data_IF_402760514611
#
_entry.id   IF_402760514611
#
_cell.length_a   1.000
_cell.length_b   1.000
_cell.length_c   1.000
_cell.angle_alpha   90.00
_cell.angle_beta   90.00
_cell.angle_gamma   90.00
#
_symmetry.space_group_name_H-M   'P 1'
#
loop_
_entity.id
_entity.type
_entity.pdbx_description
1 polymer ?
#
# COMPACT_ATOMS: atom_id res chain seq x y z
N UNK A 1 49.31 -8.75 51.82
CA UNK A 1 48.31 -7.73 51.17
C UNK A 1 47.11 -8.10 52.80
N UNK A 2 46.77 -6.47 52.75
CA UNK A 2 44.95 -6.69 53.84
C UNK A 2 44.38 -7.87 53.36
N UNK A 3 43.55 -8.47 54.06
CA UNK A 3 42.34 -8.81 53.52
C UNK A 3 41.58 -8.07 52.89
N UNK A 4 41.43 -7.14 53.47
CA UNK A 4 40.42 -6.20 52.95
C UNK A 4 40.91 -5.25 51.64
N UNK A 5 42.13 -4.71 50.65
CA UNK A 5 42.60 -4.72 49.61
C UNK A 5 42.58 -5.89 48.85
N UNK A 6 42.54 -6.62 48.72
CA UNK A 6 42.30 -8.17 47.77
C UNK A 6 40.64 -8.19 47.87
N UNK A 7 39.81 -7.84 48.88
CA UNK A 7 38.30 -7.60 48.63
C UNK A 7 37.54 -6.31 47.79
N UNK A 8 38.76 -5.46 47.77
CA UNK A 8 38.31 -4.33 47.47
C UNK A 8 38.86 -4.40 45.73
N UNK A 9 39.63 -5.30 45.82
CA UNK A 9 39.93 -5.43 44.02
C UNK A 9 39.42 -6.35 43.19
N UNK A 10 38.91 -7.28 44.37
CA UNK A 10 37.52 -8.16 43.47
C UNK A 10 36.28 -7.64 43.60
N UNK A 11 36.08 -6.44 44.16
CA UNK A 11 34.57 -5.57 43.32
C UNK A 11 34.81 -5.30 42.47
N UNK A 12 36.21 -4.34 42.62
CA UNK A 12 36.43 -3.38 41.24
C UNK A 12 36.61 -4.08 40.03
N UNK A 13 37.10 -5.12 39.65
CA UNK A 13 37.09 -6.24 38.77
C UNK A 13 35.73 -6.78 38.35
N UNK A 14 35.03 -6.89 39.26
CA UNK A 14 34.02 -7.60 38.94
C UNK A 14 32.74 -7.21 38.46
N UNK A 15 32.54 -5.83 39.64
CA UNK A 15 31.21 -5.31 39.72
C UNK A 15 31.03 -4.53 38.14
N UNK A 16 31.77 -3.88 37.03
CA UNK A 16 31.89 -3.50 35.55
C UNK A 16 30.75 -4.28 34.96
N UNK A 17 30.85 -5.89 35.33
CA UNK A 17 30.65 -6.43 33.92
C UNK A 17 29.31 -7.15 34.59
N UNK A 18 29.08 -6.64 36.07
CA UNK A 18 27.24 -6.91 36.23
C UNK A 18 26.38 -6.21 36.15
N UNK A 19 25.32 -6.97 35.84
CA UNK A 19 23.80 -6.25 36.22
C UNK A 19 23.34 -5.57 37.16
N UNK A 20 22.58 -4.43 37.41
CA UNK A 20 22.40 -3.93 38.69
C UNK A 20 21.77 -4.87 39.48
N UNK A 21 21.30 -5.76 39.30
CA UNK A 21 20.55 -6.97 40.03
C UNK A 21 21.90 -8.03 40.70
N UNK A 22 22.13 -8.59 39.47
CA UNK A 22 23.40 -9.82 39.84
C UNK A 22 24.41 -8.78 40.52
N UNK A 23 24.87 -7.78 40.03
CA UNK A 23 26.27 -6.95 41.45
C UNK A 23 25.51 -6.73 42.80
N UNK A 24 23.82 -6.16 42.77
CA UNK A 24 23.45 -6.43 43.98
C UNK A 24 23.25 -7.91 44.94
N UNK A 25 22.86 -8.35 44.26
CA UNK A 25 22.89 -10.45 44.56
C UNK A 25 23.97 -10.74 45.10
N UNK A 26 25.35 -10.43 44.33
CA UNK A 26 26.48 -11.24 45.00
C UNK A 26 27.21 -10.35 45.96
N UNK A 27 27.16 -8.28 45.89
CA UNK A 27 27.37 -7.90 47.43
C UNK A 27 26.82 -8.68 48.73
N UNK A 28 25.46 -8.84 48.31
CA UNK A 28 24.78 -9.29 49.39
C UNK A 28 25.19 -10.77 49.98
N UNK A 29 25.71 -11.72 49.32
CA UNK A 29 25.91 -12.60 49.10
C UNK A 29 27.44 -12.94 50.44
N UNK A 30 27.96 -11.81 49.62
CA UNK A 30 29.25 -11.73 50.55
C UNK A 30 29.28 -10.83 51.91
N UNK A 31 28.28 -9.50 51.88
CA UNK A 31 27.63 -9.33 53.49
C UNK A 31 27.04 -10.32 54.30
N UNK A 32 26.68 -11.46 53.35
CA UNK A 32 26.23 -12.72 54.51
C UNK A 32 27.11 -13.48 54.79
N UNK A 33 28.46 -13.91 54.02
CA UNK A 33 29.29 -14.73 54.69
C UNK A 33 30.18 -14.29 55.50
N UNK A 34 30.51 -12.92 56.12
CA UNK A 34 31.59 -12.15 56.83
C UNK A 34 30.69 -11.53 57.87
N UNK A 35 29.47 -12.13 58.32
CA UNK A 35 28.65 -11.94 59.85
C UNK A 35 28.81 -10.42 60.57
N UNK A 36 28.98 -10.07 61.51
CA UNK A 36 28.82 -9.13 62.16
C UNK A 36 29.34 -7.63 61.70
N UNK A 37 29.10 -6.74 60.78
CA UNK A 37 29.53 -5.58 60.58
C UNK A 37 30.20 -5.57 59.02
N UNK A 38 29.84 -6.65 58.35
CA UNK A 38 30.09 -6.66 56.84
C UNK A 38 29.36 -5.97 56.22
N UNK A 39 27.84 -5.31 56.30
CA UNK A 39 27.18 -4.76 55.12
C UNK A 39 27.68 -3.31 55.37
N UNK A 40 28.61 -2.72 56.71
CA UNK A 40 29.45 -1.74 56.39
C UNK A 40 30.61 -1.87 55.46
N UNK A 41 31.15 -2.92 55.83
CA UNK A 41 32.57 -3.41 55.35
C UNK A 41 32.07 -3.28 53.97
N UNK A 42 31.67 -4.06 53.27
CA UNK A 42 31.23 -4.47 51.73
C UNK A 42 31.06 -3.10 51.03
N UNK A 43 29.90 -1.95 51.90
CA UNK A 43 29.30 -1.03 51.09
C UNK A 43 30.22 -0.19 50.91
N UNK A 44 31.32 0.31 52.14
CA UNK A 44 32.48 1.16 51.87
C UNK A 44 33.63 0.48 50.78
N UNK A 45 33.91 -0.65 50.86
CA UNK A 45 35.09 -0.99 49.76
C UNK A 45 34.44 -1.39 48.36
N UNK A 46 33.26 -1.66 48.12
CA UNK A 46 32.54 -1.92 47.23
C UNK A 46 32.01 -0.26 46.26
N UNK A 47 32.18 1.01 47.03
CA UNK A 47 31.52 1.88 46.96
C UNK A 47 29.81 2.30 46.81
N UNK A 48 29.56 1.73 47.36
CA UNK A 48 27.59 1.16 47.18
C UNK A 48 27.20 1.37 48.49
N UNK A 49 25.72 1.97 48.42
CA UNK A 49 24.78 2.43 49.47
C UNK A 49 24.72 0.99 50.59
N UNK A 50 24.46 1.16 51.63
CA UNK A 50 23.76 0.03 52.35
C UNK A 50 22.69 -0.27 51.88
N UNK A 51 21.62 0.66 51.27
CA UNK A 51 20.60 -0.01 51.21
C UNK A 51 20.18 -0.86 49.79
N UNK A 52 21.13 -1.12 49.07
CA UNK A 52 21.47 -1.54 47.51
C UNK A 52 21.82 -3.11 48.56
N UNK A 53 22.58 -3.17 49.40
CA UNK A 53 22.76 -4.24 50.39
C UNK A 53 21.78 -5.12 50.79
N UNK A 54 20.98 -3.91 52.15
CA UNK A 54 20.14 -4.88 52.48
C UNK A 54 18.94 -5.44 51.22
N UNK A 55 18.48 -3.98 50.27
CA UNK A 55 17.87 -5.23 49.34
C UNK A 55 17.96 -6.39 48.85
N UNK A 56 19.44 -6.70 48.44
CA UNK A 56 20.20 -7.42 48.06
C UNK A 56 19.67 -9.05 49.13
N UNK A 57 19.93 -9.24 50.44
CA UNK A 57 20.18 -9.45 51.42
C UNK A 57 18.44 -10.19 51.62
N UNK A 58 17.85 -9.30 51.87
CA UNK A 58 15.77 -9.26 51.26
C UNK A 58 15.68 -10.51 50.19
N UNK A 59 16.15 -9.75 48.88
CA UNK A 59 15.77 -10.87 48.00
C UNK A 59 16.72 -12.29 47.84
N UNK A 60 17.63 -12.70 48.44
CA UNK A 60 18.32 -13.95 49.10
C UNK A 60 17.29 -14.57 49.63
N UNK A 61 16.86 -13.83 50.67
CA UNK A 61 16.35 -14.52 51.84
C UNK A 61 14.67 -14.86 51.22
N UNK A 62 14.13 -14.14 50.57
CA UNK A 62 12.73 -14.07 50.07
C UNK A 62 12.46 -15.76 49.08
N UNK A 63 13.70 -16.13 48.82
CA UNK A 63 13.95 -17.35 47.97
C UNK A 63 13.46 -17.43 46.92
N UNK A 64 13.03 -16.44 46.07
CA UNK A 64 12.63 -15.97 44.46
C UNK A 64 13.86 -16.65 43.73
N UNK A 65 13.90 -18.14 43.55
CA UNK A 65 14.42 -18.30 42.39
C UNK A 65 14.60 -18.11 41.11
N UNK A 66 14.86 -16.99 40.29
CA UNK A 66 14.62 -16.58 38.88
C UNK A 66 14.38 -17.65 38.43
N UNK A 67 13.26 -18.21 37.72
CA UNK A 67 12.87 -19.46 37.34
C UNK A 67 13.87 -19.29 35.45
N UNK A 68 14.85 -20.40 34.73
CA UNK A 68 15.36 -20.18 33.81
C UNK A 68 14.33 -20.13 32.21
N UNK A 69 13.15 -19.85 32.80
CA UNK A 69 12.33 -19.70 31.46
C UNK A 69 11.95 -18.20 31.56
N UNK A 70 12.72 -17.28 32.03
CA UNK A 70 11.89 -15.75 31.56
C UNK A 70 13.11 -15.33 30.73
N UNK A 71 13.47 -15.57 29.41
CA UNK A 71 14.25 -15.42 28.51
C UNK A 71 14.09 -13.74 27.59
N UNK A 72 13.09 -12.63 28.17
CA UNK A 72 13.47 -11.53 28.57
C UNK A 72 13.19 -10.68 29.86
N UNK A 73 14.44 -11.05 31.05
CA UNK A 73 14.29 -9.99 31.87
C UNK A 73 14.13 -9.00 31.66
N UNK A 74 13.47 -8.27 31.85
CA UNK A 74 12.98 -6.79 32.20
C UNK A 74 13.91 -6.96 33.60
N UNK A 75 15.73 -6.01 33.75
CA UNK A 75 16.09 -5.98 34.70
C UNK A 75 15.50 -4.88 35.85
N UNK A 76 14.61 -4.20 35.31
CA UNK A 76 13.93 -3.47 36.38
C UNK A 76 12.35 -3.93 36.67
N UNK A 77 12.16 -3.78 38.06
CA UNK A 77 10.41 -4.34 38.51
C UNK A 77 9.55 -4.07 37.36
N UNK A 78 8.24 -4.28 37.32
CA UNK A 78 7.40 -3.68 36.87
C UNK A 78 7.36 -2.36 37.36
N UNK A 79 6.67 -1.01 36.59
CA UNK A 79 6.75 0.09 37.05
C UNK A 79 8.43 0.90 36.92
N UNK A 80 9.20 0.63 37.19
CA UNK A 80 10.72 1.09 37.30
C UNK A 80 11.10 2.18 36.38
N UNK A 81 9.84 2.13 34.96
CA UNK A 81 10.41 2.50 33.67
C UNK A 81 9.94 4.23 33.80
N UNK A 82 10.17 5.44 32.86
CA UNK A 82 9.68 6.27 32.44
C UNK A 82 8.00 6.41 32.22
N UNK A 83 7.44 6.95 33.18
CA UNK A 83 6.32 6.77 33.32
C UNK A 83 6.02 7.12 31.76
N UNK A 84 4.58 6.57 31.11
CA UNK A 84 3.55 6.61 30.09
C UNK A 84 3.29 7.97 29.99
N UNK A 85 3.32 8.71 28.09
CA UNK A 85 2.99 9.52 28.13
C UNK A 85 1.06 10.30 28.66
N UNK A 86 0.80 9.03 28.90
CA UNK A 86 -0.60 9.01 29.02
C UNK A 86 -0.44 9.28 30.73
N UNK A 87 0.45 9.17 31.60
CA UNK A 87 0.37 8.97 32.82
C UNK A 87 0.89 10.51 32.99
N UNK A 88 1.48 11.06 31.97
CA UNK A 88 2.21 12.27 32.55
C UNK A 88 1.31 13.72 32.18
N UNK A 89 0.72 13.92 31.33
CA UNK A 89 -0.23 14.42 30.74
C UNK A 89 -2.22 13.82 30.81
N UNK A 90 -2.64 14.18 31.45
CA UNK A 90 -4.12 13.77 31.96
C UNK A 90 -4.87 14.38 30.69
N UNK A 91 -5.70 13.75 30.66
CA UNK A 91 -6.77 14.36 29.50
C UNK A 91 -5.69 14.37 28.22
N UNK A 92 -4.80 13.45 27.53
CA UNK A 92 -4.65 13.99 26.32
C UNK A 92 -5.22 12.64 25.51
N UNK A 93 -5.92 11.47 26.20
CA UNK A 93 -6.65 10.38 25.21
C UNK A 93 -7.88 11.10 25.15
N UNK A 94 -8.95 11.68 25.99
CA UNK A 94 -9.71 12.75 25.94
C UNK A 94 -9.69 13.67 24.55
N UNK A 95 -8.48 15.06 25.01
CA UNK A 95 -8.74 15.37 23.70
C UNK A 95 -8.27 14.86 22.20
N UNK A 96 -7.43 13.49 22.52
CA UNK A 96 -7.40 12.82 21.00
C UNK A 96 -9.32 12.19 20.73
N UNK A 97 -9.52 11.86 21.32
CA UNK A 97 -11.17 11.30 20.90
C UNK A 97 -11.74 12.59 20.46
N UNK A 98 -11.54 13.94 20.97
CA UNK A 98 -12.40 14.96 20.84
C UNK A 98 -11.47 15.45 19.41
N UNK A 99 -10.59 15.59 19.19
CA UNK A 99 -9.60 15.79 17.46
C UNK A 99 -10.12 14.72 16.91
N UNK A 100 -10.18 13.45 16.65
CA UNK A 100 -10.75 11.95 15.92
C UNK A 100 -11.95 12.07 16.01
N UNK A 101 -12.85 12.38 16.97
CA UNK A 101 -14.28 12.23 17.01
C UNK A 101 -14.89 13.46 17.60
N UNK A 102 -15.28 14.74 16.88
CA UNK A 102 -15.60 16.23 17.71
C UNK A 102 -17.13 16.10 18.16
N UNK A 103 -17.69 14.54 17.99
CA UNK A 103 -18.77 14.57 18.04
C UNK A 103 -19.63 14.13 19.41
N UNK A 104 -18.15 13.93 20.39
CA UNK A 104 -18.90 12.72 21.50
C UNK A 104 -19.40 13.31 22.66
N UNK A 105 -20.20 14.57 22.57
CA UNK A 105 -21.11 15.03 23.20
C UNK A 105 -22.06 14.65 23.07
N UNK A 106 -23.18 13.66 22.85
CA UNK A 106 -25.00 13.68 23.08
C UNK A 106 -25.74 13.15 21.63
N UNK A 107 -25.02 12.57 20.78
CA UNK A 107 -26.00 12.04 20.11
C UNK A 107 -25.88 10.39 19.74
N UNK A 108 -26.42 9.63 19.62
CA UNK A 108 -26.31 8.40 19.64
C UNK A 108 -26.56 7.87 18.04
N UNK A 109 -26.98 8.25 16.71
CA UNK A 109 -27.51 7.86 15.18
C UNK A 109 -26.77 8.88 13.89
N UNK A 110 -25.65 9.38 14.77
CA UNK A 110 -24.99 9.47 13.20
C UNK A 110 -23.91 8.42 13.08
N UNK A 111 -23.84 7.76 12.25
CA UNK A 111 -22.85 6.76 11.70
C UNK A 111 -22.21 7.77 10.04
N UNK A 112 -20.95 8.07 10.43
CA UNK A 112 -19.86 8.09 9.15
C UNK A 112 -19.81 9.75 9.51
N UNK A 113 -19.01 10.41 10.22
CA UNK A 113 -17.57 11.27 10.34
C UNK A 113 -16.70 11.35 10.79
N UNK A 114 -15.93 11.03 10.15
CA UNK A 114 -14.45 10.11 10.45
C UNK A 114 -13.16 11.48 9.98
N UNK A 115 -12.60 11.84 10.94
CA UNK A 115 -11.62 12.33 10.61
C UNK A 115 -10.94 12.49 9.34
N UNK A 116 -9.96 13.31 8.45
CA UNK A 116 -9.46 12.78 7.06
C UNK A 116 -7.51 13.32 7.91
N UNK A 117 -7.50 13.57 9.29
CA UNK A 117 -6.45 13.99 9.66
C UNK A 117 -5.46 13.27 9.71
N UNK A 118 -3.67 13.83 9.00
CA UNK A 118 -3.22 13.20 9.47
C UNK A 118 -2.30 13.27 11.20
N UNK A 119 -1.81 12.03 11.57
CA UNK A 119 -1.23 12.13 12.78
C UNK A 119 -0.36 13.36 13.39
N UNK A 120 0.50 13.85 12.16
CA UNK A 120 1.08 15.11 12.08
C UNK A 120 -0.24 16.47 12.06
N UNK A 121 -0.98 16.29 12.06
CA UNK A 121 -2.14 17.59 12.10
C UNK A 121 -2.66 17.20 13.62
N UNK A 122 -2.80 16.08 13.52
CA UNK A 122 -3.37 15.81 15.19
C UNK A 122 -2.61 16.34 16.29
N UNK A 123 -1.20 15.98 16.26
CA UNK A 123 0.45 16.43 16.65
C UNK A 123 -0.15 18.36 17.14
N UNK A 124 -0.37 18.80 15.36
CA UNK A 124 -0.38 20.43 15.89
C UNK A 124 -1.35 20.49 16.73
N UNK A 125 -2.51 19.87 16.56
CA UNK A 125 -3.82 20.67 17.05
C UNK A 125 -3.83 20.07 19.01
N UNK A 126 -3.58 19.09 18.90
CA UNK A 126 -2.97 18.49 20.78
C UNK A 126 -2.18 20.05 21.13
N UNK A 127 -1.09 20.21 20.40
CA UNK A 127 0.16 21.20 20.65
C UNK A 127 -0.80 22.46 21.28
N UNK A 128 -1.68 22.93 20.26
CA UNK A 128 -2.58 24.37 20.49
C UNK A 128 -3.14 24.24 22.01
N UNK A 129 -3.73 22.81 22.46
CA UNK A 129 -4.37 22.80 23.49
C UNK A 129 -3.59 22.26 24.58
N UNK A 130 -2.12 22.27 24.66
CA UNK A 130 -1.04 22.25 25.84
C UNK A 130 -0.49 20.88 25.77
N UNK A 131 -1.06 20.51 25.10
CA UNK A 131 -0.25 18.42 25.10
C UNK A 131 0.77 18.52 23.94
N UNK A 132 2.29 18.41 24.29
CA UNK A 132 3.39 17.95 24.18
C UNK A 132 3.50 16.44 24.03
N UNK A 133 3.25 16.00 22.50
CA UNK A 133 3.46 14.56 22.35
C UNK A 133 3.69 14.48 21.20
N UNK A 134 4.21 13.38 20.32
CA UNK A 134 4.82 13.29 19.32
C UNK A 134 4.04 12.88 18.66
N UNK A 135 3.62 12.65 17.10
CA UNK A 135 2.70 11.89 16.10
C UNK A 135 2.94 10.17 16.20
N UNK A 136 4.63 9.54 16.41
CA UNK A 136 4.11 8.23 16.76
C UNK A 136 3.97 8.00 18.01
N UNK A 137 3.88 8.67 19.50
CA UNK A 137 3.35 7.92 20.62
C UNK A 137 1.35 8.49 19.72
N UNK A 138 1.01 9.75 19.70
CA UNK A 138 -0.36 9.36 18.91
C UNK A 138 -1.04 8.44 18.44
N UNK A 139 0.16 7.77 17.32
CA UNK A 139 -0.15 6.62 16.95
C UNK A 139 -0.36 5.02 17.40
N UNK A 140 0.38 5.50 19.04
CA UNK A 140 0.27 4.07 19.64
C UNK A 140 -0.90 4.23 20.98
N UNK A 141 -1.11 5.62 20.62
CA UNK A 141 -2.27 5.88 21.79
C UNK A 141 -3.50 5.31 20.76
N UNK A 142 -3.58 5.61 19.59
CA UNK A 142 -4.81 5.18 18.91
C UNK A 142 -4.88 3.48 18.60
N UNK A 143 -3.64 2.83 18.51
CA UNK A 143 -3.62 1.95 18.31
C UNK A 143 -3.91 0.94 19.58
N UNK A 144 -3.86 1.31 20.74
CA UNK A 144 -4.05 0.96 22.33
C UNK A 144 -5.77 1.35 22.65
N UNK A 145 -6.44 1.81 22.09
CA UNK A 145 -7.65 2.51 22.15
C UNK A 145 -8.09 1.17 20.94
N UNK A 146 -7.95 0.74 20.25
CA UNK A 146 -8.54 -0.07 18.96
C UNK A 146 -8.47 0.88 17.42
N UNK A 147 -8.23 2.01 17.08
CA UNK A 147 -7.79 2.50 16.30
C UNK A 147 -7.47 1.62 14.95
N UNK A 148 -7.54 1.85 13.69
CA UNK A 148 -6.64 1.50 12.95
C UNK A 148 -6.67 2.79 11.93
N UNK A 149 -5.61 2.42 11.03
CA UNK A 149 -5.97 3.15 9.82
C UNK A 149 -6.71 2.40 8.41
N UNK A 150 -7.69 2.75 8.46
CA UNK A 150 -8.69 2.06 7.69
C UNK A 150 -8.34 3.40 6.24
N UNK A 151 -8.50 2.46 5.44
CA UNK A 151 -8.97 3.48 3.99
C UNK A 151 -10.49 3.20 3.46
N UNK A 152 -11.12 4.27 2.82
CA UNK A 152 -12.26 3.68 2.18
C UNK A 152 -12.24 2.74 1.76
N UNK A 153 -13.13 1.38 1.92
CA UNK A 153 -13.42 0.55 1.51
C UNK A 153 -14.82 0.03 0.86
N UNK A 154 -14.84 0.09 -0.46
CA UNK A 154 -16.10 0.41 -1.40
C UNK A 154 -16.54 -0.61 -1.12
N UNK A 155 -17.42 -0.79 -0.05
CA UNK A 155 -18.03 -1.98 0.10
C UNK A 155 -19.66 -2.64 -0.33
N UNK A 156 -20.08 -1.94 -1.14
CA UNK A 156 -21.30 -1.78 -2.19
C UNK A 156 -20.64 -1.42 -3.41
N UNK A 157 -20.28 -3.11 -3.64
CA UNK A 157 -19.81 -3.89 -5.01
C UNK A 157 -21.26 -4.35 -4.87
N UNK A 158 -22.11 -4.87 -6.28
CA UNK A 158 -23.73 -5.74 -6.63
C UNK A 158 -23.84 -6.83 -5.97
N UNK A 159 -24.91 -7.34 -5.84
CA UNK A 159 -24.66 -8.56 -5.26
C UNK A 159 -24.19 -9.80 -5.37
N UNK A 160 -24.53 -10.50 -4.82
CA UNK A 160 -23.13 -12.00 -4.83
C UNK A 160 -23.10 -12.75 -6.28
N UNK A 161 -22.45 -12.44 -7.07
CA UNK A 161 -22.48 -13.18 -8.05
C UNK A 161 -22.22 -14.69 -7.81
N UNK A 162 -23.11 -15.80 -8.25
CA UNK A 162 -22.81 -17.16 -7.92
C UNK A 162 -21.35 -16.94 -8.83
N UNK A 163 -20.33 -18.02 -8.16
CA UNK A 163 -19.37 -18.27 -9.70
C UNK A 163 -18.19 -17.43 -9.56
N UNK A 164 -18.19 -16.57 -8.30
CA UNK A 164 -17.08 -15.49 -8.52
C UNK A 164 -15.92 -16.41 -8.44
N UNK A 165 -15.49 -16.93 -7.25
CA UNK A 165 -13.92 -17.82 -7.26
C UNK A 165 -13.58 -18.66 -8.35
N UNK A 166 -14.61 -19.41 -8.83
CA UNK A 166 -14.42 -20.15 -9.99
C UNK A 166 -14.22 -19.43 -11.09
N UNK A 167 -14.71 -18.11 -11.40
CA UNK A 167 -13.85 -17.21 -12.33
C UNK A 167 -12.82 -16.62 -12.48
N UNK A 168 -12.16 -16.60 -11.05
CA UNK A 168 -10.51 -16.07 -10.62
C UNK A 168 -10.06 -17.17 -10.89
N UNK A 169 -10.10 -18.35 -10.59
CA UNK A 169 -9.47 -19.76 -10.73
C UNK A 169 -9.33 -19.90 -12.21
N UNK A 170 -10.01 -19.99 -13.08
CA UNK A 170 -10.33 -19.70 -14.16
C UNK A 170 -9.37 -19.22 -15.03
N UNK A 171 -9.68 -17.41 -14.29
CA UNK A 171 -8.72 -16.54 -15.35
C UNK A 171 -7.21 -17.13 -15.10
N UNK A 172 -6.89 -17.40 -13.98
CA UNK A 172 -5.80 -17.74 -12.89
C UNK A 172 -5.03 -18.65 -13.52
N UNK A 173 -5.62 -20.12 -14.12
CA UNK A 173 -5.38 -21.45 -14.84
C UNK A 173 -4.63 -20.86 -16.27
N UNK A 174 -5.77 -20.04 -16.88
CA UNK A 174 -6.23 -19.66 -18.38
C UNK A 174 -4.68 -19.01 -18.68
N UNK A 175 -4.18 -18.10 -17.34
CA UNK A 175 -2.72 -17.12 -17.52
C UNK A 175 -1.87 -17.77 -16.91
N UNK A 176 -1.88 -18.98 -16.24
CA UNK A 176 -0.37 -19.95 -15.98
C UNK A 176 -0.37 -20.53 -17.34
N UNK A 177 -0.74 -21.33 -17.84
CA UNK A 177 -1.23 -22.36 -19.54
C UNK A 177 -0.27 -21.44 -20.10
N UNK A 178 -0.84 -20.10 -20.69
CA UNK A 178 0.07 -19.09 -21.66
C UNK A 178 1.06 -18.89 -21.10
N UNK A 179 1.51 -18.42 -19.85
CA UNK A 179 2.68 -18.11 -19.97
C UNK A 179 3.51 -19.37 -19.55
N UNK A 180 3.18 -20.57 -18.86
CA UNK A 180 4.22 -21.75 -19.39
C UNK A 180 4.39 -21.92 -20.90
N UNK A 181 3.61 -21.59 -21.59
CA UNK A 181 3.96 -22.16 -23.33
C UNK A 181 4.56 -20.33 -23.67
N UNK A 182 4.57 -19.69 -23.14
CA UNK A 182 5.89 -18.47 -23.93
C UNK A 182 4.67 -17.70 -24.30
N UNK A 183 3.57 -17.47 -24.52
CA UNK A 183 1.95 -17.07 -25.05
C UNK A 183 2.43 -15.51 -23.97
N UNK A 184 1.76 -14.68 -24.70
CA UNK A 184 1.69 -13.23 -24.07
C UNK A 184 0.32 -13.39 -23.36
N UNK A 185 0.51 -13.02 -22.10
CA UNK A 185 -0.77 -12.75 -21.35
C UNK A 185 -0.71 -10.98 -20.74
N UNK A 186 -1.68 -10.51 -21.18
CA UNK A 186 -2.20 -8.93 -20.97
C UNK A 186 -3.36 -8.87 -19.99
N UNK A 187 -3.08 -7.56 -19.23
CA UNK A 187 -4.77 -7.20 -18.15
C UNK A 187 -4.35 -6.01 -19.14
N UNK A 188 -6.03 -5.55 -19.19
CA UNK A 188 -5.87 -4.50 -19.89
C UNK A 188 -7.20 -3.85 -18.86
N UNK A 189 -7.20 -2.65 -18.71
CA UNK A 189 -8.29 -1.36 -18.30
C UNK A 189 -7.78 0.32 -18.49
N UNK A 190 -9.27 1.11 -18.52
CA UNK A 190 -9.03 2.29 -18.69
C UNK A 190 -8.81 3.13 -17.79
N UNK A 191 -7.78 3.66 -17.16
CA UNK A 191 -7.69 4.21 -15.69
C UNK A 191 -8.99 5.78 -16.09
N UNK A 192 -9.25 6.34 -14.81
CA UNK A 192 -10.25 7.50 -14.64
C UNK A 192 -9.00 8.89 -15.38
N UNK A 193 -10.22 9.31 -16.10
CA UNK A 193 -10.07 10.24 -17.39
C UNK A 193 -9.41 11.76 -15.95
N UNK A 194 -8.40 12.38 -16.61
CA UNK A 194 -7.67 13.08 -15.78
C UNK A 194 -7.42 14.73 -16.81
N UNK A 195 -7.51 15.69 -15.98
CA UNK A 195 -8.05 16.76 -16.28
C UNK A 195 -6.45 17.51 -16.51
N UNK A 196 -6.41 17.84 -17.80
CA UNK A 196 -5.39 18.26 -18.72
C UNK A 196 -5.04 20.22 -18.34
N UNK A 197 -3.90 20.31 -17.38
CA UNK A 197 -4.15 21.74 -16.87
C UNK A 197 -3.40 21.75 -15.72
N UNK A 198 -2.93 22.67 -15.06
CA UNK A 198 -2.38 23.38 -13.98
C UNK A 198 -3.30 23.23 -12.89
N UNK A 199 -4.26 21.81 -12.77
CA UNK A 199 -4.68 21.24 -10.83
C UNK A 199 -4.52 21.17 -10.37
N UNK A 200 -5.07 21.41 -9.00
CA UNK A 200 -4.15 21.07 -7.97
C UNK A 200 -4.62 19.44 -7.92
N UNK A 201 -3.96 18.38 -8.13
CA UNK A 201 -3.78 17.47 -7.74
C UNK A 201 -3.59 16.88 -6.55
N UNK A 202 -3.95 15.83 -5.77
CA UNK A 202 -3.68 15.73 -4.49
C UNK A 202 -3.16 14.83 -3.92
N UNK A 203 -1.74 15.67 -2.99
CA UNK A 203 -0.32 15.11 -2.96
C UNK A 203 0.47 15.89 -2.61
N UNK A 204 1.47 15.96 -1.86
CA UNK A 204 2.00 16.84 -1.27
C UNK A 204 3.69 16.32 -1.91
N UNK A 205 4.72 17.23 -2.71
CA UNK A 205 5.97 17.00 -3.14
C UNK A 205 7.10 18.03 -2.73
N UNK A 206 8.10 17.54 -2.32
CA UNK A 206 9.35 18.46 -1.65
C UNK A 206 10.19 19.73 -2.94
N UNK A 207 9.36 20.83 -2.46
CA UNK A 207 10.09 22.05 -3.04
C UNK A 207 10.78 23.15 -2.33
N UNK A 208 12.01 23.53 -3.11
CA UNK A 208 12.64 24.43 -1.97
C UNK A 208 11.94 25.68 -1.85
N UNK A 209 12.26 26.17 -0.60
CA UNK A 209 11.46 27.27 0.18
C UNK A 209 10.59 28.28 -0.15
N UNK A 210 9.40 28.84 -0.75
CA UNK A 210 9.30 29.47 -1.66
C UNK A 210 8.97 29.40 -3.15
N UNK A 211 8.95 28.46 -3.92
CA UNK A 211 9.22 27.26 -5.21
C UNK A 211 8.18 26.61 -5.02
N UNK A 212 7.19 26.54 -4.63
CA UNK A 212 6.00 25.38 -4.62
C UNK A 212 5.12 25.85 -6.27
N UNK A 213 4.94 25.17 -6.93
CA UNK A 213 4.36 25.59 -8.35
C UNK A 213 3.08 26.05 -7.62
N UNK A 214 2.41 27.01 -8.78
CA UNK A 214 1.51 27.91 -8.08
C UNK A 214 0.44 26.85 -9.43
N UNK A 215 -0.98 26.56 -8.58
CA UNK A 215 -2.20 25.69 -9.32
C UNK A 215 -3.09 26.69 -9.29
N UNK A 216 -4.12 26.13 -10.44
CA UNK A 216 -4.95 27.06 -10.78
C UNK A 216 -6.61 26.69 -9.34
N UNK A 217 -6.56 27.92 -9.05
CA UNK A 217 -7.68 27.35 -7.31
C UNK A 217 -8.98 26.99 -8.08
N UNK A 218 -9.45 26.85 -9.61
CA UNK A 218 -10.45 25.96 -9.96
C UNK A 218 -10.22 24.93 -10.78
N UNK A 219 -11.23 23.91 -11.11
CA UNK A 219 -10.98 23.01 -11.95
C UNK A 219 -11.87 23.54 -13.13
N UNK A 220 -11.71 24.78 -13.64
CA UNK A 220 -12.44 24.80 -15.01
C UNK A 220 -11.46 24.10 -16.09
N UNK A 221 -12.62 23.48 -17.11
CA UNK A 221 -11.66 22.64 -17.79
C UNK A 221 -11.43 23.70 -18.93
N UNK A 222 -9.93 23.95 -19.10
CA UNK A 222 -9.85 24.75 -20.40
C UNK A 222 -9.99 24.13 -21.75
N UNK A 223 -10.61 24.65 -21.99
CA UNK A 223 -11.38 24.38 -23.36
C UNK A 223 -10.44 23.97 -24.98
N UNK A 224 -9.35 24.11 -24.38
CA UNK A 224 -8.31 24.03 -25.53
C UNK A 224 -7.43 22.63 -25.01
N UNK A 225 -7.06 22.27 -23.56
CA UNK A 225 -6.38 21.17 -23.64
C UNK A 225 -6.86 20.00 -23.11
N UNK A 226 -8.14 19.83 -22.73
CA UNK A 226 -9.28 18.63 -22.71
C UNK A 226 -8.91 18.09 -21.53
N UNK A 227 -9.51 16.56 -22.09
CA UNK A 227 -9.25 15.40 -20.95
C UNK A 227 -8.23 14.30 -21.33
N UNK A 228 -7.43 13.75 -20.77
CA UNK A 228 -6.45 12.92 -20.59
C UNK A 228 -7.00 11.23 -20.57
N UNK A 229 -7.14 10.72 -21.46
CA UNK A 229 -7.78 8.73 -20.95
C UNK A 229 -6.55 8.44 -21.33
N UNK A 230 -6.11 7.77 -19.53
CA UNK A 230 -5.11 6.56 -20.22
C UNK A 230 -5.73 5.42 -19.73
N UNK A 231 -5.59 4.57 -21.20
CA UNK A 231 -5.60 3.52 -21.70
C UNK A 231 -4.51 2.60 -21.58
N UNK A 232 -4.63 1.24 -20.32
CA UNK A 232 -3.16 0.42 -20.08
C UNK A 232 -3.67 -0.90 -20.48
N UNK A 233 -2.02 -1.30 -20.85
CA UNK A 233 -1.75 -2.27 -21.33
C UNK A 233 -1.06 -2.87 -20.66
N UNK A 234 -1.15 -3.86 -19.56
CA UNK A 234 -0.17 -4.49 -18.49
C UNK A 234 0.27 -5.84 -18.90
N UNK A 235 1.38 -6.39 -19.59
CA UNK A 235 1.73 -7.99 -19.57
C UNK A 235 2.28 -8.23 -18.54
N UNK A 236 1.41 -9.43 -17.92
CA UNK A 236 1.41 -10.25 -16.67
C UNK A 236 3.09 -10.81 -16.98
N UNK A 237 3.24 -11.38 -17.77
CA UNK A 237 4.46 -12.06 -17.66
C UNK A 237 6.01 -11.41 -17.51
N UNK A 238 5.93 -10.16 -18.42
CA UNK A 238 7.40 -9.35 -18.54
C UNK A 238 7.52 -8.15 -17.46
N UNK A 239 6.45 -7.99 -17.06
CA UNK A 239 5.90 -7.15 -16.17
C UNK A 239 6.29 -5.92 -16.31
N UNK A 240 5.90 -5.67 -17.57
CA UNK A 240 5.89 -4.40 -18.62
C UNK A 240 4.35 -3.62 -18.74
N UNK A 241 4.22 -2.48 -18.67
CA UNK A 241 3.16 -2.01 -19.06
C UNK A 241 3.26 -1.01 -20.47
N UNK A 242 2.36 -0.85 -21.02
CA UNK A 242 1.82 0.21 -22.01
C UNK A 242 0.58 1.02 -21.76
N UNK A 243 1.32 2.31 -21.86
CA UNK A 243 -0.38 3.41 -22.02
C UNK A 243 -0.66 3.84 -23.18
N UNK A 244 -1.90 4.40 -23.36
CA UNK A 244 -2.26 4.97 -24.73
C UNK A 244 -2.70 6.38 -23.94
N UNK A 245 -2.57 7.71 -23.88
CA UNK A 245 -3.02 8.99 -23.36
C UNK A 245 -3.98 9.35 -24.18
N UNK A 246 -4.92 8.72 -24.77
CA UNK A 246 -6.13 9.36 -25.36
C UNK A 246 -6.61 10.95 -25.38
N UNK A 247 -6.98 11.44 -26.32
CA UNK A 247 -7.46 13.16 -25.85
C UNK A 247 -9.35 13.26 -26.39
N UNK A 248 -9.32 12.15 -26.47
CA UNK A 248 -10.86 11.83 -27.18
C UNK A 248 -11.87 11.15 -25.83
N UNK A 249 -12.73 10.61 -26.50
CA UNK A 249 -13.52 9.49 -25.91
C UNK A 249 -12.84 8.05 -25.54
N UNK A 250 -13.22 7.64 -24.54
CA UNK A 250 -12.97 6.00 -24.17
C UNK A 250 -14.08 5.27 -24.93
N UNK A 251 -13.42 4.91 -25.92
CA UNK A 251 -14.43 3.77 -26.93
C UNK A 251 -14.11 2.33 -27.17
N UNK A 252 -14.65 1.47 -27.33
CA UNK A 252 -14.28 0.46 -27.46
C UNK A 252 -13.09 0.14 -28.63
N UNK A 253 -13.34 0.99 -29.49
CA UNK A 253 -12.00 1.18 -30.96
C UNK A 253 -11.05 1.55 -30.24
N UNK A 254 -11.12 2.67 -29.08
CA UNK A 254 -9.61 3.22 -28.20
C UNK A 254 -9.18 2.23 -27.47
N UNK A 255 -9.32 1.59 -27.06
CA UNK A 255 -9.75 0.39 -26.19
C UNK A 255 -8.52 -0.48 -27.02
N UNK A 256 -9.13 -1.55 -28.28
CA UNK A 256 -8.64 -1.93 -29.11
C UNK A 256 -7.32 -1.13 -29.84
N UNK A 257 -7.01 -0.48 -30.32
CA UNK A 257 -6.09 0.57 -30.62
C UNK A 257 -4.94 0.64 -29.47
N UNK A 258 -5.55 0.78 -28.09
CA UNK A 258 -3.88 0.50 -27.13
C UNK A 258 -3.51 -0.53 -26.98
N UNK A 259 -4.65 -2.05 -27.25
CA UNK A 259 -4.13 -3.12 -27.63
C UNK A 259 -2.73 -3.38 -28.85
N UNK A 260 -3.42 -2.77 -29.85
CA UNK A 260 -2.78 -2.73 -31.02
C UNK A 260 -1.45 -2.00 -30.92
N UNK A 261 -1.54 -1.14 -30.52
CA UNK A 261 0.03 -0.07 -30.60
C UNK A 261 0.82 -0.66 -29.44
N UNK A 262 0.54 -1.12 -28.19
CA UNK A 262 0.96 -1.85 -27.34
C UNK A 262 1.57 -3.43 -28.38
N UNK A 263 0.75 -4.14 -29.04
CA UNK A 263 1.46 -5.47 -29.92
C UNK A 263 2.36 -4.65 -31.13
N UNK A 264 2.69 -3.69 -31.26
CA UNK A 264 3.01 -2.56 -32.42
C UNK A 264 4.96 -2.11 -32.02
N UNK A 265 4.64 -1.89 -30.43
CA UNK A 265 6.00 -0.98 -30.08
C UNK A 265 6.86 -1.95 -29.16
N UNK A 266 5.73 -3.10 -28.40
CA UNK A 266 6.35 -4.01 -27.24
C UNK A 266 5.96 -5.60 -27.73
N UNK A 267 4.84 -5.53 -27.87
CA UNK A 267 4.45 -7.04 -27.72
C UNK A 267 5.17 -7.78 -29.19
N UNK A 268 5.18 -7.24 -30.22
CA UNK A 268 5.46 -7.97 -31.56
C UNK A 268 7.15 -8.53 -31.78
N UNK A 269 7.86 -7.56 -30.85
CA UNK A 269 9.01 -8.04 -30.45
C UNK A 269 9.63 -8.96 -29.66
N UNK A 270 8.85 -9.14 -28.53
CA UNK A 270 8.86 -10.00 -27.76
C UNK A 270 8.33 -11.68 -28.08
N UNK A 271 7.18 -11.22 -28.61
CA UNK A 271 6.30 -12.14 -29.25
C UNK A 271 5.99 -12.75 -30.82
N UNK A 272 6.76 -12.51 -31.33
CA UNK A 272 6.56 -12.51 -32.67
C UNK A 272 5.98 -14.01 -33.31
N UNK A 273 6.43 -15.06 -32.42
CA UNK A 273 6.09 -16.15 -33.09
C UNK A 273 4.60 -16.81 -32.35
N UNK A 274 4.38 -15.88 -31.22
CA UNK A 274 3.19 -16.15 -30.49
C UNK A 274 1.74 -16.48 -31.34
N UNK A 275 1.07 -17.61 -31.39
CA UNK A 275 -0.27 -17.68 -31.95
C UNK A 275 -1.31 -17.50 -31.32
N UNK A 276 -1.04 -17.05 -29.96
CA UNK A 276 -2.46 -16.65 -29.35
C UNK A 276 -2.41 -15.53 -28.89
N UNK A 277 -3.05 -14.95 -28.14
CA UNK A 277 -3.14 -13.55 -26.65
C UNK A 277 -3.99 -14.03 -26.14
N UNK A 278 -3.90 -14.02 -24.59
CA UNK A 278 -4.87 -13.67 -23.56
C UNK A 278 -4.89 -12.29 -22.52
N UNK A 279 -6.23 -12.10 -23.13
CA UNK A 279 -6.63 -10.40 -22.14
C UNK A 279 -7.78 -10.74 -21.28
N UNK A 280 -7.47 -10.28 -20.01
CA UNK A 280 -7.82 -10.15 -18.86
C UNK A 280 -8.39 -8.62 -18.66
N UNK A 281 -9.64 -8.34 -18.93
CA UNK A 281 -10.52 -7.20 -18.43
C UNK A 281 -11.48 -7.15 -17.77
N UNK A 282 -11.94 -5.81 -17.05
CA UNK A 282 -13.33 -5.75 -16.56
C UNK A 282 -14.41 -6.21 -17.51
N UNK A 283 -15.39 -6.44 -16.97
CA UNK A 283 -16.38 -6.17 -17.53
C UNK A 283 -17.27 -5.43 -18.30
N UNK A 284 -17.42 -4.37 -17.56
CA UNK A 284 -17.47 -2.61 -17.63
C UNK A 284 -17.23 -1.58 -19.07
N UNK A 285 -17.64 -0.67 -19.16
CA UNK A 285 -17.12 0.08 -19.73
C UNK A 285 -16.67 -0.20 -21.61
N UNK A 286 -15.53 0.67 -22.09
CA UNK A 286 -15.45 0.31 -23.34
C UNK A 286 -14.71 -0.99 -24.13
N UNK A 287 -14.04 -2.05 -23.03
CA UNK A 287 -14.09 -2.98 -23.19
C UNK A 287 -14.76 -4.10 -22.36
N UNK A 288 -16.39 -3.46 -22.82
CA UNK A 288 -16.97 -4.34 -22.16
C UNK A 288 -17.60 -5.87 -22.89
N UNK A 289 -17.97 -7.11 -21.90
CA UNK A 289 -18.21 -8.36 -22.49
C UNK A 289 -19.39 -8.30 -23.39
N UNK A 290 -20.41 -7.33 -23.26
CA UNK A 290 -21.87 -7.09 -23.96
C UNK A 290 -21.24 -6.14 -25.51
N UNK A 291 -20.26 -5.40 -25.48
CA UNK A 291 -20.06 -4.62 -26.42
C UNK A 291 -19.66 -5.70 -27.96
N UNK A 292 -20.55 -4.84 -28.46
CA UNK A 292 -20.32 -5.44 -30.18
C UNK A 292 -19.45 -4.83 -30.56
N UNK A 293 -18.88 -3.57 -30.39
CA UNK A 293 -18.26 -3.16 -30.98
C UNK A 293 -16.60 -3.33 -30.91
N UNK A 294 -16.41 -3.83 -29.17
CA UNK A 294 -15.90 -4.54 -28.67
C UNK A 294 -15.40 -5.65 -29.81
N UNK A 295 -15.80 -6.20 -30.03
CA UNK A 295 -15.62 -7.93 -30.56
C UNK A 295 -15.35 -7.43 -31.79
N UNK A 296 -16.05 -6.79 -32.51
CA UNK A 296 -15.61 -6.20 -33.61
C UNK A 296 -14.36 -5.87 -34.28
N UNK A 297 -13.86 -4.42 -33.49
CA UNK A 297 -12.39 -4.07 -33.28
C UNK A 297 -11.33 -5.51 -32.83
N UNK A 298 -11.81 -5.80 -31.68
CA UNK A 298 -10.91 -7.57 -32.11
C UNK A 298 -10.50 -8.24 -32.81
N UNK A 299 -11.94 -8.55 -33.61
CA UNK A 299 -11.85 -9.39 -34.98
C UNK A 299 -10.65 -8.44 -36.14
N UNK A 300 -11.12 -7.19 -35.99
CA UNK A 300 -10.16 -6.54 -37.40
C UNK A 300 -8.92 -6.71 -36.47
N UNK A 301 -8.47 -6.75 -35.40
CA UNK A 301 -6.91 -7.04 -34.73
C UNK A 301 -6.25 -8.23 -35.02
N UNK A 302 -7.11 -9.47 -34.41
CA UNK A 302 -6.85 -10.60 -34.88
C UNK A 302 -6.83 -10.75 -35.95
N UNK A 303 -7.44 -10.20 -37.28
CA UNK A 303 -7.24 -10.73 -38.44
C UNK A 303 -6.02 -9.77 -38.87
N UNK A 304 -5.47 -8.55 -38.75
CA UNK A 304 -4.39 -8.05 -38.43
C UNK A 304 -3.53 -8.26 -38.22
N UNK A 305 -3.37 -9.23 -36.98
CA UNK A 305 -1.93 -9.98 -36.65
C UNK A 305 -1.68 -11.54 -36.67
N UNK A 306 -3.36 -12.41 -37.40
CA UNK A 306 -3.31 -13.38 -37.27
C UNK A 306 -3.16 -14.15 -35.71
N UNK A 307 -3.41 -13.45 -34.73
CA UNK A 307 -3.61 -13.96 -33.33
C UNK A 307 -4.81 -14.21 -33.30
N UNK A 308 -4.90 -15.32 -32.48
CA UNK A 308 -6.60 -16.13 -31.56
C UNK A 308 -6.19 -15.24 -30.79
N UNK A 309 -7.06 -14.25 -30.16
CA UNK A 309 -7.59 -13.45 -29.18
C UNK A 309 -8.32 -14.53 -28.17
N UNK A 310 -7.83 -14.72 -26.98
CA UNK A 310 -8.79 -15.28 -25.74
C UNK A 310 -8.91 -14.30 -25.00
N UNK A 311 -10.42 -13.78 -24.60
CA UNK A 311 -10.77 -12.91 -23.98
C UNK A 311 -11.38 -13.67 -22.38
N UNK A 312 -10.76 -13.20 -21.32
CA UNK A 312 -11.45 -13.41 -20.68
C UNK A 312 -12.00 -12.22 -19.20
N UNK A 313 -13.59 -11.87 -18.69
CA UNK A 313 -13.80 -11.12 -17.78
C UNK A 313 -13.92 -10.96 -16.46
N UNK A 314 -13.51 -10.29 -15.74
CA UNK A 314 -13.46 -10.20 -14.33
C UNK A 314 -14.89 -10.53 -14.06
N UNK A 315 -15.14 -10.50 -13.13
CA UNK A 315 -16.57 -11.10 -12.59
C UNK A 315 -17.34 -8.91 -11.87
N UNK A 316 -18.62 -8.21 -12.28
CA UNK A 316 -19.21 -7.06 -11.64
C UNK A 316 -18.44 -6.97 -10.96
N UNK A 317 -17.92 -5.41 -10.20
CA UNK A 317 -17.24 -4.77 -8.99
C UNK A 317 -16.34 -5.70 -8.61
N UNK A 318 -15.45 -6.29 -9.21
CA UNK A 318 -14.10 -6.73 -9.12
C UNK A 318 -12.60 -6.18 -9.73
N UNK A 319 -13.22 -4.58 -10.32
CA UNK A 319 -12.13 -4.26 -11.03
C UNK A 319 -10.72 -3.91 -10.25
N UNK A 320 -10.47 -4.39 -8.60
CA UNK A 320 -9.43 -4.18 -7.77
C UNK A 320 -8.94 -5.40 -8.29
N UNK A 321 -9.34 -6.94 -8.78
CA UNK A 321 -8.73 -7.53 -8.67
C UNK A 321 -7.80 -7.60 -10.15
N UNK A 322 -8.24 -6.58 -10.80
CA UNK A 322 -7.51 -6.21 -12.46
C UNK A 322 -6.08 -6.14 -12.39
N UNK A 323 -5.60 -7.22 -12.33
CA UNK A 323 -3.71 -6.88 -12.17
C UNK A 323 -3.14 -5.31 -12.90
N UNK A 324 -3.38 -4.88 -13.55
CA UNK A 324 -3.24 -3.80 -14.53
C UNK A 324 -3.63 -2.56 -13.18
N UNK A 325 -4.76 -2.74 -12.43
CA UNK A 325 -5.16 -1.95 -11.27
C UNK A 325 -3.57 -1.47 -10.30
N UNK A 326 -3.49 -2.73 -9.43
CA UNK A 326 -1.94 -2.86 -8.54
C UNK A 326 -1.06 -2.60 -9.14
N UNK A 327 -0.71 -3.19 -10.11
CA UNK A 327 0.51 -3.67 -11.22
C UNK A 327 0.98 -1.95 -11.94
N UNK A 328 -0.08 -2.00 -12.50
CA UNK A 328 0.44 -0.27 -13.26
C UNK A 328 -0.33 1.10 -12.76
N UNK A 329 -1.29 1.19 -12.20
CA UNK A 329 -2.22 2.36 -12.35
C UNK A 329 -1.79 2.95 -10.90
N UNK A 330 -1.47 1.79 -9.84
CA UNK A 330 -1.28 2.60 -8.40
C UNK A 330 0.11 3.33 -8.45
N UNK A 331 1.18 3.03 -9.25
CA UNK A 331 2.55 3.14 -9.29
C UNK A 331 2.06 4.45 -10.12
N UNK A 332 1.56 4.40 -11.18
CA UNK A 332 1.15 5.93 -12.06
C UNK A 332 0.45 6.69 -11.26
N UNK A 333 -0.50 6.92 -10.48
CA UNK A 333 -0.95 7.72 -9.34
C UNK A 333 -0.18 7.43 -8.12
N UNK A 334 0.67 7.20 -8.08
CA UNK A 334 2.07 7.97 -7.05
C UNK A 334 2.62 8.52 -7.68
N UNK A 335 3.86 8.17 -8.66
CA UNK A 335 4.27 9.38 -9.45
C UNK A 335 3.48 10.60 -10.08
N UNK A 336 2.29 10.77 -9.96
CA UNK A 336 1.61 12.07 -10.44
C UNK A 336 1.48 12.71 -8.99
N UNK A 337 1.52 12.19 -7.98
CA UNK A 337 0.71 12.67 -6.74
C UNK A 337 1.86 14.32 -6.81
N UNK A 338 0.70 14.93 -6.28
CA UNK A 338 1.56 16.43 -6.18
C UNK A 338 2.06 17.18 -7.50
N UNK A 339 1.88 16.64 -8.63
CA UNK A 339 2.57 17.27 -9.75
C UNK A 339 1.36 17.99 -10.81
N UNK A 340 1.47 18.97 -11.25
CA UNK A 340 0.38 19.45 -12.33
C UNK A 340 0.63 18.67 -13.23
N UNK A 341 -0.16 18.29 -13.99
CA UNK A 341 -0.32 17.32 -15.49
C UNK A 341 -0.37 18.71 -16.37
N UNK A 342 0.16 19.99 -16.39
CA UNK A 342 0.01 20.72 -17.11
C UNK A 342 -0.27 20.84 -18.95
N UNK A 343 0.61 19.61 -19.71
CA UNK A 343 0.15 18.56 -21.02
C UNK A 343 0.13 17.46 -20.98
N UNK A 344 -0.48 17.10 -22.12
CA UNK A 344 -0.19 15.73 -22.14
C UNK A 344 1.27 15.02 -22.23
N UNK A 345 2.16 15.78 -23.17
CA UNK A 345 3.49 15.69 -22.61
C UNK A 345 4.04 15.26 -21.76
N UNK A 346 3.50 16.21 -20.69
CA UNK A 346 3.85 15.96 -19.32
C UNK A 346 3.27 14.85 -18.58
N UNK A 347 2.01 14.70 -18.99
CA UNK A 347 1.14 13.04 -18.46
C UNK A 347 2.01 11.79 -19.24
N UNK A 348 2.44 11.91 -20.29
CA UNK A 348 3.04 10.93 -21.21
C UNK A 348 4.19 10.72 -20.42
N UNK A 349 4.66 11.85 -20.54
CA UNK A 349 6.33 11.52 -19.45
C UNK A 349 5.87 11.11 -18.64
N UNK A 350 5.26 11.82 -17.25
CA UNK A 350 5.31 10.65 -16.11
C UNK A 350 4.76 9.51 -15.86
N UNK A 351 3.84 9.15 -16.54
CA UNK A 351 3.85 7.74 -17.10
C UNK A 351 4.83 6.90 -17.41
N UNK A 352 5.66 7.06 -18.46
CA UNK A 352 6.88 6.45 -19.05
C UNK A 352 7.96 6.76 -18.07
N UNK A 353 7.84 7.50 -17.32
CA UNK A 353 9.03 7.61 -16.15
C UNK A 353 8.64 7.03 -15.09
N UNK A 354 7.37 6.10 -14.97
CA UNK A 354 7.14 5.35 -13.68
C UNK A 354 8.00 3.86 -13.59
N UNK A 355 8.74 4.01 -12.61
CA UNK A 355 9.73 2.74 -12.26
C UNK A 355 8.81 1.73 -10.96
N UNK A 356 9.36 0.50 -10.50
CA UNK A 356 9.30 0.25 -9.38
C UNK A 356 10.48 -0.92 -8.75
N UNK A 357 11.46 -1.02 -7.79
CA UNK A 357 11.95 -1.60 -6.95
C UNK A 357 11.83 -3.23 -7.73
N UNK A 358 10.70 -3.60 -8.43
CA UNK A 358 10.96 -5.35 -8.68
C UNK A 358 10.39 -4.61 -10.29
N UNK A 359 11.37 -3.77 -10.93
CA UNK A 359 11.71 -3.54 -12.28
C UNK A 359 11.01 -3.26 -13.51
N UNK A 360 9.14 -2.79 -12.44
CA UNK A 360 8.47 -2.22 -13.86
C UNK A 360 9.07 -1.65 -14.95
N UNK A 361 8.90 -1.97 -15.96
CA UNK A 361 9.14 -0.70 -17.23
C UNK A 361 7.78 -0.37 -17.56
N UNK A 362 7.02 1.09 -17.89
CA UNK A 362 6.61 1.81 -18.66
C UNK A 362 6.68 2.75 -19.58
N UNK A 363 5.90 2.03 -20.85
CA UNK A 363 6.17 2.91 -21.73
C UNK A 363 4.40 3.32 -22.15
N UNK A 364 4.59 4.82 -22.33
CA UNK A 364 3.61 5.73 -22.84
C UNK A 364 3.53 6.31 -24.38
N UNK A 365 2.50 6.76 -24.09
CA UNK A 365 2.22 7.56 -25.74
C UNK A 365 1.00 8.46 -26.15
N UNK A 366 1.29 9.33 -26.73
CA UNK A 366 0.01 10.11 -26.79
C UNK A 366 -1.13 9.66 -28.17
N UNK A 367 -2.21 9.48 -27.71
CA UNK A 367 -3.28 8.94 -28.94
C UNK A 367 -3.99 10.24 -29.65
N UNK A 368 -3.64 11.30 -30.03
CA UNK A 368 -4.59 11.93 -31.33
C UNK A 368 -5.38 11.78 -31.92
N UNK A 369 -5.69 10.61 -31.83
CA UNK A 369 -6.75 9.77 -32.61
C UNK A 369 -8.39 10.68 -32.46
N UNK A 370 -9.70 10.96 -32.97
CA UNK A 370 -10.40 11.42 -32.23
C UNK A 370 -11.73 10.13 -32.65
N UNK A 371 -12.43 9.44 -31.32
CA UNK A 371 -12.89 8.58 -31.28
C UNK A 371 -14.35 9.41 -30.81
N UNK A 372 -15.40 8.20 -32.28
CA UNK A 372 -17.04 8.51 -31.77
C UNK A 372 -17.48 7.90 -30.77
N UNK A 373 -18.36 8.01 -30.44
CA UNK A 373 -19.46 7.52 -28.97
C UNK A 373 -20.98 7.16 -30.40
N UNK A 374 -21.42 5.78 -29.91
CA UNK A 374 -22.37 5.98 -30.42
C UNK A 374 -22.66 4.84 -31.83
N UNK A 375 -21.30 4.55 -32.00
CA UNK A 375 -21.06 3.48 -33.38
C UNK A 375 -21.93 2.23 -33.21
N UNK A 376 -22.43 2.14 -34.32
CA UNK A 376 -23.52 0.49 -33.77
C UNK A 376 -22.98 -0.02 -35.35
N UNK A 377 -23.30 -1.64 -34.43
CA UNK A 377 -22.61 -2.40 -34.74
C UNK A 377 -23.44 -3.34 -35.40
N UNK A 378 -23.64 -2.98 -37.10
CA UNK A 378 -24.86 -4.29 -37.85
C UNK A 378 -24.47 -5.87 -37.47
N UNK A 379 -25.55 -6.63 -37.68
CA UNK A 379 -25.94 -7.84 -37.49
C UNK A 379 -25.71 -8.40 -38.11
N UNK A 380 -25.29 -8.03 -39.47
CA UNK A 380 -24.28 -8.80 -40.55
C UNK A 380 -22.62 -8.80 -39.91
N UNK A 381 -22.26 -7.24 -39.77
CA UNK A 381 -20.81 -7.25 -39.14
C UNK A 381 -20.92 -7.99 -37.88
N UNK A 382 -21.98 -8.47 -37.03
CA UNK A 382 -22.14 -9.36 -35.75
C UNK A 382 -21.62 -11.06 -36.53
N UNK A 383 -22.31 -11.32 -37.66
CA UNK A 383 -22.31 -12.39 -37.47
C UNK A 383 -20.97 -13.09 -38.46
N UNK A 384 -20.28 -12.29 -38.95
CA UNK A 384 -19.01 -12.27 -39.69
C UNK A 384 -17.72 -12.42 -38.43
N UNK A 385 -17.96 -11.88 -37.58
CA UNK A 385 -16.91 -12.06 -36.12
C UNK A 385 -16.97 -13.94 -35.73
N UNK A 386 -15.92 -14.32 -35.85
CA UNK A 386 -15.47 -15.19 -35.71
C UNK A 386 -14.99 -15.83 -34.56
N UNK A 387 -16.23 -15.79 -33.36
CA UNK A 387 -16.59 -16.02 -31.98
C UNK A 387 -16.35 -17.12 -31.63
N UNK A 388 -15.45 -17.82 -31.17
CA UNK A 388 -16.22 -19.09 -30.13
C UNK A 388 -16.20 -18.62 -28.28
N UNK A 389 -17.66 -19.03 -28.07
CA UNK A 389 -17.51 -18.80 -26.67
C UNK A 389 -16.84 -19.95 -25.76
N UNK A 390 -16.75 -19.91 -24.70
CA UNK A 390 -16.26 -20.71 -23.66
C UNK A 390 -17.46 -21.50 -23.16
N UNK A 391 -17.32 -23.28 -22.59
CA UNK A 391 -18.43 -24.00 -22.03
C UNK A 391 -18.60 -23.46 -20.54
N UNK A 392 -17.48 -22.94 -20.00
CA UNK A 392 -17.64 -22.28 -18.43
C UNK A 392 -17.85 -20.62 -18.81
N UNK A 393 -18.74 -20.13 -18.46
CA UNK A 393 -19.39 -18.43 -18.74
C UNK A 393 -19.24 -17.90 -19.69
N UNK A 394 -19.38 -18.54 -21.22
CA UNK A 394 -19.20 -18.12 -22.49
C UNK A 394 -19.75 -16.26 -22.64
N UNK A 395 -20.40 -15.94 -21.83
CA UNK A 395 -20.46 -14.18 -21.84
C UNK A 395 -19.52 -13.69 -21.31
N UNK A 396 -18.92 -14.04 -20.88
CA UNK A 396 -17.38 -13.48 -19.77
C UNK A 396 -16.28 -13.79 -20.86
N UNK A 397 -16.22 -15.37 -21.12
CA UNK A 397 -15.14 -15.95 -21.90
C UNK A 397 -15.30 -16.57 -22.98
N UNK A 398 -14.36 -16.18 -24.09
CA UNK A 398 -14.15 -16.12 -25.51
C UNK A 398 -13.20 -16.08 -25.94
N UNK A 399 -13.14 -16.76 -27.39
CA UNK A 399 -11.90 -17.11 -28.52
C UNK A 399 -12.55 -16.09 -29.55
N UNK A 400 -11.80 -15.67 -30.17
CA UNK A 400 -11.83 -14.55 -31.72
C UNK A 400 -10.61 -15.17 -32.21
N UNK A 401 -11.29 -15.38 -33.55
CA UNK A 401 -9.97 -16.18 -34.51
C UNK A 401 -9.96 -15.01 -35.62
N UNK A 402 -8.93 -15.04 -36.12
CA UNK A 402 -8.25 -14.23 -37.60
C UNK A 402 -9.12 -14.80 -38.20
#
# INVERSE_FOLDING_TARGET
MSTDTQLQEKYQMLLPHLDEKSARLFLASEAKSMGRGAKVKVAKLAGVSRARINKGIKELESGIKSSATDKVKKIRRSGGGRKSREESQPGIVEALERIVNPHTLGDPMSPLLWTSKSLRKIQLELKEQNYNVGHVTIGEILKSKGYSLQGNKKTHEGGAVADRDEQFEYINQAALSFMKEGLPVISVDCKKKELIGNFKNGGVEWHKKGEAPNVKVYDFIDKDLGKAVPYGVYDVAKNQGWVNVGISKDTAEFAVNSIRTWWQQMGKEQYGLAKQLLITADGGGSNSSRSRLWKKELQLFATETGLDIKVCHFPPGTSKWNKIEHRLFSFISKNWRGKPLESLEVIVNLIANTTTQKGLKVKAMADKRQYEKGLKVTEEELKNIKLERDTFRGDWNYKIRP
#
